data_IF_890633702480
#
_entry.id   IF_890633702480
#
_cell.length_a   1.000
_cell.length_b   1.000
_cell.length_c   1.000
_cell.angle_alpha   90.00
_cell.angle_beta   90.00
_cell.angle_gamma   90.00
#
_symmetry.space_group_name_H-M   'P 1'
#
loop_
_entity.id
_entity.type
_entity.pdbx_description
1 polymer ?
#
# COMPACT_ATOMS: atom_id res chain seq x y z
N UNK A 1 2.97 -6.12 -22.07
CA UNK A 1 1.65 -5.00 -21.92
C UNK A 1 2.09 -3.64 -21.53
N UNK A 2 1.65 -2.42 -22.52
CA UNK A 2 2.01 -1.73 -22.16
C UNK A 2 1.21 -0.76 -20.70
N UNK A 3 1.91 -0.29 -19.89
CA UNK A 3 0.81 0.07 -18.46
C UNK A 3 0.62 1.65 -18.77
N UNK A 4 -0.53 2.58 -18.54
CA UNK A 4 -1.15 3.57 -18.56
C UNK A 4 -0.47 4.23 -17.16
N UNK A 5 -0.28 5.41 -17.57
CA UNK A 5 -0.07 6.57 -16.30
C UNK A 5 -1.28 6.23 -15.18
N UNK A 6 -2.60 5.87 -15.31
CA UNK A 6 -3.94 6.12 -15.07
C UNK A 6 -3.84 4.20 -13.88
N UNK A 7 -2.77 3.45 -14.22
CA UNK A 7 -3.11 2.38 -14.03
C UNK A 7 -2.12 2.58 -12.16
N UNK A 8 -1.61 3.40 -11.62
CA UNK A 8 -1.58 3.52 -10.33
C UNK A 8 -2.71 4.71 -9.85
N UNK A 9 -3.09 5.45 -10.62
CA UNK A 9 -4.10 6.11 -10.23
C UNK A 9 -5.95 5.07 -9.68
N UNK A 10 -5.85 4.40 -11.09
CA UNK A 10 -6.88 3.06 -10.41
C UNK A 10 -6.45 2.34 -9.38
N UNK A 11 -5.56 1.79 -8.61
CA UNK A 11 -5.46 1.33 -7.66
C UNK A 11 -5.47 1.94 -6.26
N UNK A 12 -5.34 3.19 -6.45
CA UNK A 12 -5.46 4.44 -5.72
C UNK A 12 -7.15 4.13 -5.26
N UNK A 13 -7.66 4.72 -5.95
CA UNK A 13 -9.25 4.55 -6.11
C UNK A 13 -9.67 3.56 -6.00
N UNK A 14 -9.08 2.32 -5.85
CA UNK A 14 -9.96 1.22 -5.47
C UNK A 14 -9.81 0.56 -4.25
N UNK A 15 -8.48 1.47 -3.34
CA UNK A 15 -7.79 1.05 -2.21
C UNK A 15 -8.40 2.04 -1.06
N UNK A 16 -8.98 2.84 -1.51
CA UNK A 16 -10.03 3.80 -0.28
C UNK A 16 -10.27 3.51 0.42
N UNK A 17 -9.73 3.63 1.73
CA UNK A 17 -10.65 3.11 3.15
C UNK A 17 -10.05 3.79 4.31
N UNK A 18 -10.77 4.06 5.22
CA UNK A 18 -10.66 5.03 7.02
C UNK A 18 -9.59 4.17 6.93
N UNK A 19 -9.11 5.55 7.73
CA UNK A 19 -7.72 5.37 8.86
C UNK A 19 -6.30 5.35 7.60
N UNK A 20 -6.61 5.71 6.63
CA UNK A 20 -5.80 5.19 5.81
C UNK A 20 -5.40 6.72 4.93
N UNK A 21 -4.50 7.08 4.06
CA UNK A 21 -4.11 8.20 3.31
C UNK A 21 -3.48 7.62 2.10
N UNK A 22 -3.71 7.59 1.07
CA UNK A 22 -3.18 6.49 -0.31
C UNK A 22 -2.87 8.15 -1.55
N UNK A 23 -1.65 7.86 -1.76
CA UNK A 23 -1.14 8.85 -2.78
C UNK A 23 -0.46 8.16 -3.81
N UNK A 24 -0.07 8.93 -4.95
CA UNK A 24 0.41 7.83 -5.98
C UNK A 24 1.51 8.57 -5.85
N UNK A 25 2.75 7.87 -6.28
CA UNK A 25 4.29 8.28 -5.99
C UNK A 25 4.55 8.62 -7.81
N UNK A 26 4.45 7.45 -8.27
CA UNK A 26 4.64 7.20 -9.50
C UNK A 26 3.88 6.35 -10.42
N UNK A 27 3.70 6.15 -11.67
CA UNK A 27 2.95 5.52 -12.75
C UNK A 27 3.21 4.16 -12.25
N UNK A 28 3.83 3.36 -11.32
CA UNK A 28 4.40 2.15 -10.64
C UNK A 28 4.07 2.12 -9.33
N UNK A 29 4.02 3.33 -8.39
CA UNK A 29 4.16 2.94 -7.27
C UNK A 29 2.87 4.20 -6.38
N UNK A 30 2.53 3.70 -5.29
CA UNK A 30 1.81 3.77 -4.45
C UNK A 30 2.34 3.78 -3.19
N UNK A 31 2.00 4.78 -2.10
CA UNK A 31 2.29 5.04 -0.66
C UNK A 31 0.54 5.21 -0.03
N UNK A 32 0.71 4.09 0.87
CA UNK A 32 -0.61 4.01 1.85
C UNK A 32 -0.11 4.70 3.36
N UNK A 33 -0.68 5.49 3.76
CA UNK A 33 -0.19 6.06 5.61
C UNK A 33 -0.68 5.79 6.44
N UNK A 34 -0.56 5.60 7.54
CA UNK A 34 -1.48 5.62 8.63
C UNK A 34 -0.53 6.24 9.75
N UNK A 35 -1.75 7.04 10.94
CA UNK A 35 -0.65 7.57 12.08
C UNK A 35 -0.81 6.39 12.57
N UNK A 36 0.73 6.52 13.53
CA UNK A 36 1.26 5.01 14.09
C UNK A 36 1.49 5.53 15.19
N UNK A 37 1.83 4.55 16.63
CA UNK A 37 2.51 5.02 17.91
C UNK A 37 4.00 4.81 17.48
N UNK A 38 5.17 5.60 18.13
CA UNK A 38 4.79 7.16 18.15
C UNK A 38 4.19 7.81 17.77
N UNK A 39 3.47 8.80 17.79
CA UNK A 39 3.87 10.37 16.81
C UNK A 39 4.66 10.65 16.30
N UNK A 40 4.54 10.76 14.47
CA UNK A 40 5.52 11.31 13.39
C UNK A 40 6.53 9.99 13.25
N UNK A 41 5.38 8.72 14.10
CA UNK A 41 6.16 7.72 12.92
C UNK A 41 5.04 6.95 12.42
N UNK A 42 4.66 7.07 11.46
CA UNK A 42 3.35 6.69 10.31
C UNK A 42 3.62 5.14 9.93
N UNK A 43 2.58 4.08 10.30
CA UNK A 43 3.42 3.00 9.66
C UNK A 43 2.59 3.47 8.10
N UNK A 44 3.74 2.99 7.13
CA UNK A 44 3.76 2.82 5.41
C UNK A 44 3.72 1.52 4.67
N UNK A 45 2.44 1.51 3.92
CA UNK A 45 2.42 0.38 3.10
C UNK A 45 2.60 0.89 1.45
N UNK A 46 3.67 0.42 0.83
CA UNK A 46 4.00 0.90 -0.13
C UNK A 46 3.77 -0.39 -1.22
N UNK A 47 3.00 -0.40 -2.43
CA UNK A 47 2.36 -0.91 -3.70
C UNK A 47 3.42 -0.61 -4.99
N UNK A 48 4.16 -1.24 -5.38
CA UNK A 48 5.11 -1.00 -6.17
C UNK A 48 5.25 -2.41 -7.24
N UNK A 49 5.04 -2.03 -8.94
CA UNK A 49 4.93 -2.64 -9.58
C UNK A 49 6.36 -3.16 -10.08
N UNK A 50 6.08 -4.53 -10.19
CA UNK A 50 7.21 -5.22 -10.36
C UNK A 50 7.22 -6.60 -11.70
N UNK A 51 7.59 -6.39 -12.93
CA UNK A 51 7.17 -7.35 -13.68
C UNK A 51 5.70 -7.13 -14.32
N UNK A 52 4.94 -8.48 -13.95
CA UNK A 52 4.25 -8.08 -14.61
C UNK A 52 3.12 -8.30 -13.06
N UNK A 53 3.25 -8.02 -12.31
CA UNK A 53 2.80 -7.97 -10.56
C UNK A 53 2.56 -6.56 -9.44
N UNK A 54 2.23 -6.57 -8.58
CA UNK A 54 2.46 -5.33 -7.85
C UNK A 54 2.77 -5.93 -6.58
N UNK A 55 3.35 -5.59 -5.89
CA UNK A 55 4.16 -6.20 -4.58
C UNK A 55 3.70 -5.08 -3.62
N UNK A 56 3.49 -5.47 -2.22
CA UNK A 56 2.91 -4.91 -0.83
C UNK A 56 3.90 -5.13 -0.27
N UNK A 57 5.28 -3.91 0.29
CA UNK A 57 5.65 -3.63 1.14
C UNK A 57 5.13 -2.77 2.59
N UNK A 58 5.04 -3.86 3.81
CA UNK A 58 4.86 -2.94 5.01
C UNK A 58 6.68 -2.14 5.62
N UNK A 59 5.59 -1.42 5.80
CA UNK A 59 7.12 -0.26 7.11
C UNK A 59 6.25 -0.52 7.89
N UNK A 60 6.69 -0.48 9.48
CA UNK A 60 5.61 -0.33 10.74
C UNK A 60 6.93 0.71 10.93
N UNK A 61 5.84 1.15 12.62
CA UNK A 61 6.10 2.63 13.22
C UNK A 61 8.08 3.11 13.02
N UNK A 62 8.25 3.87 12.47
CA UNK A 62 9.74 4.05 12.74
C UNK A 62 10.95 2.91 11.90
N UNK A 63 10.37 2.25 10.66
CA UNK A 63 10.91 1.99 10.23
C UNK A 63 12.19 2.43 9.03
N UNK A 64 12.74 2.30 7.98
CA UNK A 64 13.30 2.72 7.38
C UNK A 64 12.55 2.70 6.30
N UNK A 65 11.55 3.99 5.69
CA UNK A 65 11.00 3.60 3.81
C UNK A 65 11.58 3.75 2.80
N UNK A 66 12.79 3.98 2.87
CA UNK A 66 13.95 3.67 2.19
C UNK A 66 14.41 1.97 1.61
N UNK A 67 14.65 1.76 2.56
CA UNK A 67 14.64 -0.02 2.54
C UNK A 67 13.89 -0.49 1.74
N UNK A 68 14.27 -2.26 2.01
CA UNK A 68 13.57 -3.12 1.92
C UNK A 68 12.52 -3.45 3.03
N UNK A 69 11.19 -3.41 2.85
CA UNK A 69 10.21 -4.01 3.89
C UNK A 69 9.90 -4.38 4.31
N UNK A 70 8.81 -5.12 4.70
CA UNK A 70 8.03 -6.57 4.77
C UNK A 70 7.10 -6.96 3.71
N UNK A 71 7.34 -7.64 3.11
CA UNK A 71 6.40 -7.87 2.02
C UNK A 71 5.10 -8.55 2.39
N UNK A 72 4.53 -8.15 2.60
CA UNK A 72 2.25 -8.66 3.09
C UNK A 72 2.00 -8.73 1.80
N UNK A 73 2.06 -8.73 0.66
CA UNK A 73 1.21 -9.11 -0.54
C UNK A 73 1.79 -9.40 -2.12
N UNK A 74 1.51 -10.05 -2.99
CA UNK A 74 1.62 -9.62 -4.26
C UNK A 74 0.84 -10.14 -5.36
N UNK A 75 0.15 -8.97 -5.91
CA UNK A 75 -0.92 -9.24 -6.74
C UNK A 75 -0.54 -9.30 -8.34
N UNK A 76 -0.88 -10.57 -8.86
CA UNK A 76 -0.79 -10.33 -10.22
C UNK A 76 -2.56 -10.33 -10.79
N UNK A 77 -2.57 -8.74 -11.77
CA UNK A 77 -4.03 -8.51 -12.16
C UNK A 77 -3.92 -7.29 -12.63
N UNK A 78 -4.91 -6.84 -12.82
CA UNK A 78 -5.27 -5.45 -13.17
C UNK A 78 -5.52 -4.39 -12.08
N UNK A 79 -5.34 -2.89 -12.43
CA UNK A 79 -5.37 -2.27 -11.31
C UNK A 79 -6.58 -1.92 -10.17
N UNK A 80 -7.25 -2.73 -10.89
CA UNK A 80 -8.61 -3.16 -10.42
C UNK A 80 -8.65 -3.92 -8.66
N UNK A 81 -7.93 -5.30 -9.00
CA UNK A 81 -7.36 -6.54 -8.53
C UNK A 81 -6.76 -6.06 -7.29
N UNK A 82 -5.57 -5.14 -8.24
CA UNK A 82 -4.51 -4.67 -7.13
C UNK A 82 -4.97 -3.90 -6.51
N UNK A 83 -5.69 -3.25 -6.64
CA UNK A 83 -6.53 -1.87 -5.37
C UNK A 83 -7.19 -2.78 -4.55
N UNK A 84 -7.96 -3.48 -4.79
CA UNK A 84 -8.89 -4.41 -3.73
C UNK A 84 -8.00 -5.25 -3.03
N UNK A 85 -6.94 -5.84 -3.34
CA UNK A 85 -6.14 -6.40 -2.45
C UNK A 85 -5.58 -5.57 -1.78
N UNK A 86 -4.62 -4.57 -2.02
CA UNK A 86 -4.42 -3.43 -1.43
C UNK A 86 -5.18 -3.03 -0.19
N UNK A 87 -6.79 -2.66 -0.50
CA UNK A 87 -7.60 -2.73 0.48
C UNK A 87 -8.02 -3.33 1.69
N UNK A 88 -7.99 -4.93 0.97
CA UNK A 88 -7.76 -5.99 2.08
C UNK A 88 -6.87 -6.15 2.89
N UNK A 89 -5.45 -5.85 2.64
CA UNK A 89 -4.32 -5.75 3.58
C UNK A 89 -4.46 -4.27 4.36
N UNK A 90 -4.68 -3.15 3.67
CA UNK A 90 -5.17 -2.06 4.63
C UNK A 90 -6.11 -2.59 5.99
N UNK A 91 -7.47 -2.90 5.80
CA UNK A 91 -8.19 -3.21 6.24
C UNK A 91 -7.72 -4.36 7.39
N UNK A 92 -6.67 -5.41 7.39
CA UNK A 92 -6.29 -6.08 8.34
C UNK A 92 -5.39 -5.29 8.97
N UNK A 93 -4.62 -4.94 8.60
CA UNK A 93 -3.47 -3.93 9.30
C UNK A 93 -4.49 -2.72 10.00
N UNK A 94 -5.43 -2.56 9.94
CA UNK A 94 -6.45 -1.62 10.43
C UNK A 94 -6.97 -2.11 11.61
N UNK A 95 -6.78 -3.40 11.69
CA UNK A 95 -7.71 -3.98 12.72
C UNK A 95 -6.75 -4.63 14.37
N UNK A 96 -5.12 -4.35 14.13
CA UNK A 96 -4.55 -4.75 14.55
C UNK A 96 -4.22 -4.03 16.11
N UNK A 97 -5.05 -2.94 16.00
CA UNK A 97 -4.92 -2.45 17.26
C UNK A 97 -6.19 -2.67 18.79
N UNK A 98 -6.69 -3.65 18.55
CA UNK A 98 -7.95 -4.18 19.12
C UNK A 98 -7.42 -5.10 20.38
N UNK A 99 -6.34 -5.32 20.44
CA UNK A 99 -5.69 -6.10 21.33
C UNK A 99 -4.57 -5.94 22.37
N UNK A 100 -5.32 -4.78 23.11
CA UNK A 100 -3.83 -5.08 24.30
C UNK A 100 -4.67 -4.11 25.21
#
# INVERSE_FOLDING_TARGET
>A
MTFSADDATRVARAAVIAGWSIGVVSPHELMATRDGDPVGCPRVVRCRKKGGSWVLWLYESGDDVSGEGVVVGEVTGGARDCGRALRDVLAGLGHDEDYS
#
